data_IF_879256344637
#
_entry.id   IF_879256344637
#
_cell.length_a   1.000
_cell.length_b   1.000
_cell.length_c   1.000
_cell.angle_alpha   90.00
_cell.angle_beta   90.00
_cell.angle_gamma   90.00
#
_symmetry.space_group_name_H-M   'P 1'
#
loop_
_entity.id
_entity.type
_entity.pdbx_description
1 polymer ?
#
# COMPACT_ATOMS: atom_id res chain seq x y z
N UNK A 1 18.81 -17.03 -22.78
CA UNK A 1 19.18 -15.90 -23.49
C UNK A 1 20.63 -14.64 -22.79
N UNK A 2 21.13 -14.69 -23.44
CA UNK A 2 22.07 -13.43 -23.01
C UNK A 2 21.90 -12.37 -24.04
N UNK A 3 21.86 -11.21 -22.93
CA UNK A 3 21.44 -9.82 -23.22
C UNK A 3 23.12 -9.18 -23.56
N UNK A 4 23.81 -8.68 -24.08
CA UNK A 4 24.55 -7.56 -24.54
C UNK A 4 23.93 -6.59 -24.74
N UNK A 5 24.57 -5.55 -24.41
CA UNK A 5 24.80 -3.80 -24.38
C UNK A 5 26.23 -3.53 -25.12
N UNK A 6 25.97 -3.45 -26.63
CA UNK A 6 27.33 -2.74 -27.20
C UNK A 6 26.95 -1.51 -27.16
N UNK A 7 28.41 -0.75 -27.22
CA UNK A 7 28.52 0.33 -27.53
C UNK A 7 30.07 1.04 -28.28
N UNK A 8 29.81 0.74 -29.20
CA UNK A 8 31.23 1.64 -30.45
C UNK A 8 31.66 3.19 -29.89
N UNK A 9 32.28 3.18 -29.87
CA UNK A 9 33.25 4.77 -29.73
C UNK A 9 34.55 4.70 -30.88
N UNK A 10 34.40 6.32 -31.02
CA UNK A 10 35.94 6.49 -31.88
C UNK A 10 36.37 7.98 -31.01
N UNK A 11 37.54 7.39 -30.50
CA UNK A 11 37.75 8.56 -29.06
C UNK A 11 36.35 8.56 -28.21
N UNK A 12 36.12 9.74 -27.91
CA UNK A 12 35.00 10.25 -26.81
C UNK A 12 34.02 9.89 -27.62
N UNK A 13 33.99 10.29 -29.04
CA UNK A 13 32.29 10.23 -29.92
C UNK A 13 31.70 8.68 -30.07
N UNK A 14 30.50 8.86 -30.00
CA UNK A 14 29.94 7.57 -29.66
C UNK A 14 29.39 7.34 -31.08
N UNK A 15 29.64 6.02 -31.80
CA UNK A 15 29.46 6.05 -33.23
C UNK A 15 28.34 5.05 -33.40
N UNK A 16 28.10 4.55 -32.04
CA UNK A 16 27.01 2.87 -32.49
C UNK A 16 26.04 3.42 -30.78
N UNK A 17 25.49 3.67 -30.97
CA UNK A 17 24.23 4.03 -29.52
C UNK A 17 23.39 2.33 -29.08
N UNK A 18 23.45 2.66 -28.16
CA UNK A 18 23.50 1.02 -27.02
C UNK A 18 22.53 0.24 -27.71
N UNK A 19 22.82 -1.00 -27.82
CA UNK A 19 21.64 -2.15 -28.95
C UNK A 19 21.92 -3.36 -27.81
N UNK A 20 20.70 -3.74 -27.33
CA UNK A 20 20.70 -5.10 -26.90
C UNK A 20 20.66 -6.10 -27.56
N UNK A 21 21.25 -7.39 -27.55
CA UNK A 21 20.99 -8.32 -28.44
C UNK A 21 21.30 -9.70 -27.65
N UNK A 22 20.30 -10.42 -28.64
CA UNK A 22 19.97 -11.71 -27.95
C UNK A 22 20.87 -12.56 -28.48
N UNK A 23 21.50 -13.41 -27.76
CA UNK A 23 22.70 -14.45 -28.32
C UNK A 23 21.92 -15.61 -27.68
N UNK A 24 22.15 -16.35 -28.59
CA UNK A 24 22.03 -18.14 -29.02
C UNK A 24 23.40 -18.97 -28.41
N UNK A 25 23.06 -19.72 -27.84
CA UNK A 25 24.44 -20.43 -27.24
C UNK A 25 25.75 -20.85 -28.14
N UNK A 26 25.06 -20.90 -29.18
CA UNK A 26 26.13 -21.41 -30.58
C UNK A 26 26.95 -20.65 -30.85
N UNK A 27 26.60 -19.12 -30.83
CA UNK A 27 27.28 -17.82 -31.67
C UNK A 27 28.51 -17.59 -31.08
N UNK A 28 29.84 -18.02 -31.03
CA UNK A 28 30.90 -17.37 -30.57
C UNK A 28 31.34 -15.94 -30.76
N UNK A 29 31.70 -15.35 -29.50
CA UNK A 29 32.09 -13.83 -29.14
C UNK A 29 32.67 -13.11 -30.57
N UNK A 30 33.96 -14.21 -31.09
CA UNK A 30 34.63 -13.67 -32.02
C UNK A 30 33.50 -13.32 -33.55
N UNK A 31 32.76 -13.60 -33.41
CA UNK A 31 31.78 -13.94 -34.83
C UNK A 31 31.01 -12.56 -34.58
N UNK A 32 30.17 -12.26 -33.52
CA UNK A 32 30.09 -11.02 -33.16
C UNK A 32 30.47 -9.79 -33.13
N UNK A 33 32.14 -9.98 -32.69
CA UNK A 33 33.10 -8.83 -32.87
C UNK A 33 33.12 -8.29 -34.38
N UNK A 34 33.44 -9.35 -34.85
CA UNK A 34 33.12 -8.82 -36.70
C UNK A 34 32.08 -8.58 -37.37
N UNK A 35 31.10 -9.33 -36.78
CA UNK A 35 29.53 -8.70 -37.23
C UNK A 35 29.82 -6.80 -36.93
N UNK A 36 30.41 -6.81 -35.62
CA UNK A 36 29.64 -4.96 -35.29
C UNK A 36 30.83 -4.18 -35.57
N UNK A 37 32.08 -4.41 -36.12
CA UNK A 37 33.56 -4.21 -36.65
C UNK A 37 33.58 -4.25 -37.78
N UNK A 38 33.73 -5.54 -38.83
CA UNK A 38 33.81 -5.73 -39.94
C UNK A 38 32.26 -5.53 -41.15
N UNK A 39 32.14 -4.32 -41.22
CA UNK A 39 31.49 -3.82 -42.58
C UNK A 39 31.54 -2.19 -42.58
N UNK A 40 31.40 -1.63 -41.07
CA UNK A 40 31.42 -0.24 -41.16
C UNK A 40 32.83 0.52 -41.00
N UNK A 41 33.93 -0.04 -40.15
CA UNK A 41 34.87 0.27 -39.01
C UNK A 41 35.90 -0.02 -39.45
N UNK A 42 36.43 -1.15 -40.09
CA UNK A 42 37.60 -1.87 -40.75
C UNK A 42 38.98 -0.62 -40.87
N UNK A 43 38.82 0.33 -40.67
CA UNK A 43 39.70 1.47 -40.43
C UNK A 43 39.45 2.90 -39.68
N UNK A 44 39.08 2.28 -38.72
CA UNK A 44 38.76 2.99 -36.97
C UNK A 44 39.73 2.56 -36.11
N UNK A 45 40.22 3.23 -35.18
CA UNK A 45 40.11 2.85 -34.00
C UNK A 45 39.31 2.87 -33.20
N UNK A 46 38.70 1.75 -33.24
CA UNK A 46 37.66 1.80 -32.46
C UNK A 46 37.55 0.59 -31.45
N UNK A 47 36.78 1.07 -29.61
CA UNK A 47 36.89 0.30 -28.94
C UNK A 47 35.41 0.08 -28.77
N UNK A 48 34.70 -1.41 -28.41
CA UNK A 48 34.20 -1.99 -28.26
C UNK A 48 33.58 -2.36 -27.11
N UNK A 49 32.69 -2.13 -25.80
CA UNK A 49 32.37 -1.86 -24.95
C UNK A 49 31.26 -2.78 -24.66
N UNK A 50 31.55 -4.23 -23.92
CA UNK A 50 30.30 -5.31 -23.90
C UNK A 50 30.23 -5.23 -22.34
N UNK A 51 28.60 -4.76 -22.12
CA UNK A 51 27.97 -5.04 -21.08
C UNK A 51 27.11 -6.50 -20.52
N UNK A 52 27.59 -7.21 -19.89
CA UNK A 52 26.86 -8.42 -19.29
C UNK A 52 26.15 -8.01 -18.50
N UNK A 53 25.04 -7.99 -18.15
CA UNK A 53 23.97 -8.24 -17.26
C UNK A 53 24.10 -8.83 -16.04
N UNK A 54 25.33 -9.32 -15.88
CA UNK A 54 25.90 -10.03 -14.20
C UNK A 54 27.13 -9.11 -13.57
N UNK A 55 27.66 -8.40 -14.14
CA UNK A 55 29.21 -7.33 -13.71
C UNK A 55 28.43 -6.04 -13.99
N UNK A 56 28.71 -5.41 -13.11
CA UNK A 56 28.04 -3.68 -12.93
C UNK A 56 29.54 -3.17 -13.17
N UNK A 57 30.33 -3.72 -14.53
CA UNK A 57 31.30 -2.60 -14.54
C UNK A 57 31.35 -2.98 -16.29
N UNK A 58 31.49 -2.14 -16.95
CA UNK A 58 31.66 -2.41 -18.45
C UNK A 58 32.94 -3.16 -18.43
N UNK A 59 33.58 -3.34 -19.40
CA UNK A 59 34.52 -4.67 -19.37
C UNK A 59 35.15 -3.97 -21.02
N UNK A 60 35.99 -3.37 -21.24
CA UNK A 60 36.57 -2.57 -22.30
C UNK A 60 37.58 -3.98 -22.58
N UNK A 61 37.04 -4.81 -24.30
CA UNK A 61 37.29 -6.27 -24.36
C UNK A 61 38.67 -5.59 -25.60
N UNK A 62 39.41 -6.12 -25.88
CA UNK A 62 40.67 -6.13 -26.41
C UNK A 62 41.04 -7.36 -27.05
N UNK A 63 41.50 -7.59 -28.47
CA UNK A 63 41.43 -8.67 -29.12
C UNK A 63 42.59 -9.74 -28.38
N UNK A 64 43.01 -9.82 -27.48
CA UNK A 64 43.95 -10.26 -27.06
C UNK A 64 43.53 -10.99 -25.73
N UNK A 65 42.28 -10.98 -25.09
CA UNK A 65 42.03 -11.64 -23.75
C UNK A 65 41.20 -12.60 -23.76
N UNK A 66 40.40 -13.83 -24.55
CA UNK A 66 40.22 -14.61 -23.73
C UNK A 66 40.31 -16.04 -23.55
N UNK A 67 40.50 -15.90 -22.26
CA UNK A 67 40.20 -17.04 -20.92
C UNK A 67 38.69 -16.42 -20.17
N UNK A 68 37.42 -16.37 -20.86
CA UNK A 68 35.85 -16.31 -20.28
C UNK A 68 36.18 -16.61 -18.57
N UNK A 69 35.78 -15.83 -17.75
CA UNK A 69 35.67 -16.24 -16.17
C UNK A 69 34.71 -17.44 -16.27
N UNK A 70 35.02 -18.43 -15.12
CA UNK A 70 34.26 -19.66 -15.00
C UNK A 70 32.91 -19.58 -15.21
N UNK A 71 31.97 -20.06 -15.59
CA UNK A 71 30.80 -19.97 -15.98
C UNK A 71 29.65 -20.26 -15.11
N UNK A 72 30.44 -21.45 -13.87
CA UNK A 72 30.00 -22.10 -12.99
C UNK A 72 28.48 -21.38 -12.12
N UNK A 73 29.18 -20.53 -11.55
CA UNK A 73 28.69 -20.01 -10.31
C UNK A 73 27.15 -18.79 -10.91
N UNK A 74 27.14 -19.03 -11.92
CA UNK A 74 25.88 -18.31 -12.61
C UNK A 74 24.66 -18.50 -13.01
N UNK A 75 24.46 -20.01 -12.60
CA UNK A 75 23.18 -21.15 -12.90
C UNK A 75 22.51 -21.07 -11.74
N UNK A 76 23.07 -21.14 -10.46
CA UNK A 76 22.04 -21.19 -9.66
C UNK A 76 21.58 -19.99 -8.77
N UNK A 77 20.11 -20.10 -8.61
CA UNK A 77 19.04 -19.38 -7.99
C UNK A 77 20.28 -18.29 -6.62
N UNK A 78 20.12 -17.58 -6.59
CA UNK A 78 20.64 -16.80 -5.24
C UNK A 78 19.47 -16.07 -4.38
N UNK A 79 19.59 -15.96 -3.17
CA UNK A 79 18.56 -15.68 -2.20
C UNK A 79 19.63 -14.17 -1.75
N UNK A 80 18.69 -12.92 -1.61
CA UNK A 80 19.33 -11.90 -0.68
C UNK A 80 19.67 -12.28 0.67
N UNK A 81 20.66 -11.61 1.07
CA UNK A 81 21.50 -11.87 2.58
C UNK A 81 20.49 -11.34 3.99
N UNK A 82 20.23 -12.62 4.57
CA UNK A 82 19.44 -12.36 5.91
C UNK A 82 20.03 -11.06 6.29
N UNK A 83 18.96 -10.40 7.30
CA UNK A 83 19.34 -9.54 8.50
C UNK A 83 19.85 -10.21 9.39
N UNK A 84 20.56 -9.39 10.09
CA UNK A 84 20.83 -10.05 11.86
C UNK A 84 19.56 -9.76 12.40
N UNK A 85 18.51 -10.49 12.99
CA UNK A 85 17.76 -10.25 13.73
C UNK A 85 17.67 -9.49 15.21
N UNK A 86 17.43 -7.98 14.71
CA UNK A 86 17.18 -7.10 15.96
C UNK A 86 15.58 -6.99 16.18
N UNK A 87 15.31 -6.89 15.29
CA UNK A 87 14.03 -6.61 15.47
C UNK A 87 12.56 -7.88 15.01
N UNK A 88 11.55 -7.41 15.38
CA UNK A 88 10.22 -8.39 14.90
C UNK A 88 10.19 -8.31 12.75
N UNK A 89 10.78 -7.17 12.42
CA UNK A 89 10.48 -6.61 10.94
C UNK A 89 11.93 -7.29 10.30
N UNK A 90 13.20 -7.45 10.81
CA UNK A 90 13.99 -8.02 9.98
C UNK A 90 13.42 -9.63 10.55
N UNK A 91 13.47 -10.09 11.50
CA UNK A 91 12.45 -11.11 11.62
C UNK A 91 11.33 -11.56 10.12
N UNK A 92 10.69 -11.14 9.94
CA UNK A 92 9.74 -10.97 8.78
C UNK A 92 10.24 -11.06 7.48
N UNK A 93 11.13 -10.07 7.37
CA UNK A 93 12.40 -10.11 6.30
C UNK A 93 13.35 -11.58 6.08
N UNK A 94 13.66 -11.95 7.11
CA UNK A 94 14.55 -13.26 6.95
C UNK A 94 13.66 -14.84 6.73
N UNK A 95 12.11 -14.66 7.37
CA UNK A 95 10.92 -15.38 7.31
C UNK A 95 10.38 -15.09 5.68
N UNK A 96 10.25 -14.15 4.97
CA UNK A 96 10.55 -14.22 3.59
C UNK A 96 11.53 -14.95 3.01
N UNK A 97 12.68 -14.68 3.21
CA UNK A 97 13.55 -15.36 2.30
C UNK A 97 13.67 -17.05 2.57
N UNK A 98 13.27 -17.25 3.93
CA UNK A 98 13.23 -18.66 4.05
C UNK A 98 11.79 -19.62 3.24
N UNK A 99 10.54 -18.77 3.12
CA UNK A 99 10.08 -19.28 2.88
C UNK A 99 9.83 -19.24 0.71
N UNK A 100 10.83 -18.39 0.27
CA UNK A 100 11.48 -18.29 -1.42
C UNK A 100 11.97 -19.33 -1.11
N UNK A 101 13.04 -19.48 -0.43
CA UNK A 101 14.04 -21.06 -0.53
C UNK A 101 13.09 -22.28 -0.38
N UNK A 102 12.34 -22.37 0.58
CA UNK A 102 11.30 -23.30 0.43
C UNK A 102 10.46 -23.74 -0.55
N UNK A 103 9.94 -22.81 -1.46
CA UNK A 103 9.31 -23.22 -3.14
C UNK A 103 10.58 -23.30 -3.67
N UNK A 104 11.60 -23.04 -3.33
CA UNK A 104 12.91 -23.02 -4.44
C UNK A 104 13.46 -21.94 -5.37
N UNK A 105 12.63 -20.93 -5.16
CA UNK A 105 12.75 -19.51 -5.93
C UNK A 105 13.98 -18.44 -5.68
N UNK A 106 14.78 -18.02 -6.46
CA UNK A 106 15.34 -17.34 -6.29
C UNK A 106 15.82 -16.47 -7.58
N UNK A 107 16.76 -15.65 -7.28
CA UNK A 107 17.49 -14.74 -8.68
C UNK A 107 19.10 -15.43 -9.39
N UNK A 108 18.91 -15.11 -10.91
CA UNK A 108 20.19 -15.76 -11.06
C UNK A 108 20.95 -14.16 -11.46
N UNK A 109 22.37 -13.96 -11.69
CA UNK A 109 22.84 -13.06 -12.32
C UNK A 109 23.71 -12.10 -11.50
N UNK A 110 23.61 -12.29 -10.00
CA UNK A 110 23.82 -10.93 -9.59
C UNK A 110 22.72 -10.18 -8.49
N UNK A 111 21.34 -10.19 -9.10
CA UNK A 111 20.02 -9.41 -9.43
C UNK A 111 19.29 -9.20 -7.80
N UNK A 112 20.22 -10.82 -7.07
CA UNK A 112 19.63 -10.98 -5.75
C UNK A 112 19.66 -10.01 -4.45
N UNK A 113 20.91 -9.01 -4.81
CA UNK A 113 20.99 -8.15 -4.08
C UNK A 113 20.91 -6.56 -4.37
N UNK A 114 20.04 -6.72 -5.39
CA UNK A 114 19.61 -5.10 -5.77
C UNK A 114 17.63 -5.30 -5.91
N UNK A 115 17.68 -6.21 -7.00
CA UNK A 115 16.05 -6.11 -7.29
C UNK A 115 15.57 -6.90 -6.55
N UNK A 116 16.37 -8.05 -6.23
CA UNK A 116 15.69 -9.39 -5.27
C UNK A 116 15.41 -9.00 -4.00
N UNK A 117 16.59 -8.24 -3.06
CA UNK A 117 16.21 -7.63 -2.04
C UNK A 117 15.06 -6.53 -1.87
N UNK A 118 14.96 -5.76 -3.17
CA UNK A 118 14.16 -4.49 -3.23
C UNK A 118 12.48 -5.53 -2.76
N UNK A 119 12.58 -6.36 -4.24
CA UNK A 119 11.13 -7.00 -3.68
C UNK A 119 10.83 -7.73 -2.48
N UNK A 120 11.83 -8.32 -1.63
CA UNK A 120 11.53 -8.52 -0.13
C UNK A 120 11.21 -8.15 1.00
N UNK A 121 12.25 -6.74 0.51
CA UNK A 121 11.96 -5.45 1.42
C UNK A 121 9.87 -5.00 1.14
N UNK A 122 9.58 -4.99 -0.59
CA UNK A 122 8.35 -4.73 -0.66
C UNK A 122 7.35 -5.24 -0.41
N UNK A 123 7.64 -6.83 -0.03
CA UNK A 123 6.45 -7.98 0.59
C UNK A 123 6.28 -7.58 1.96
N UNK A 124 7.78 -7.26 2.61
CA UNK A 124 7.67 -7.19 3.92
C UNK A 124 7.29 -5.96 4.56
N UNK A 125 7.13 -5.33 3.33
CA UNK A 125 6.72 -3.54 3.94
C UNK A 125 4.99 -3.77 3.58
N UNK A 126 4.47 -4.27 3.01
CA UNK A 126 3.08 -4.33 2.41
C UNK A 126 2.06 -5.70 3.75
N UNK A 127 3.01 -6.73 4.09
CA UNK A 127 2.59 -7.37 5.30
C UNK A 127 2.89 -6.84 6.59
N UNK A 128 3.92 -6.59 6.67
CA UNK A 128 3.70 -5.70 8.23
C UNK A 128 2.81 -4.24 8.66
N UNK A 129 2.48 -3.70 7.36
CA UNK A 129 1.67 -2.65 7.28
C UNK A 129 -0.01 -3.23 7.45
N UNK A 130 -0.23 -4.11 7.09
CA UNK A 130 -1.55 -5.11 6.99
C UNK A 130 -1.61 -6.21 8.36
N UNK A 131 -0.13 -6.33 8.59
CA UNK A 131 -0.62 -7.30 9.69
C UNK A 131 -1.51 -7.15 10.81
N UNK A 132 -1.69 -5.61 11.69
CA UNK A 132 -2.11 -5.72 12.52
C UNK A 132 -3.97 -5.30 12.26
N UNK A 133 -4.15 -5.52 10.79
CA UNK A 133 -5.71 -5.14 10.48
C UNK A 133 -5.74 -6.29 9.62
N UNK A 134 -4.97 -7.36 9.92
CA UNK A 134 -6.24 -8.85 9.36
C UNK A 134 -7.07 -9.30 9.43
N UNK A 135 -7.73 -9.03 11.27
CA UNK A 135 -9.14 -9.48 11.05
C UNK A 135 -10.41 -8.77 10.82
N UNK A 136 -9.49 -6.96 10.68
CA UNK A 136 -10.62 -6.11 9.97
C UNK A 136 -10.46 -6.49 8.66
N UNK A 137 -9.57 -6.68 7.78
CA UNK A 137 -9.18 -7.25 6.28
C UNK A 137 -10.39 -8.28 6.09
N UNK A 138 -10.19 -9.41 7.03
CA UNK A 138 -11.35 -10.39 6.88
C UNK A 138 -12.34 -10.54 6.63
N UNK A 139 -13.01 -9.15 7.76
CA UNK A 139 -14.06 -9.16 7.65
C UNK A 139 -15.02 -8.76 6.51
N UNK A 140 -14.19 -8.24 6.16
CA UNK A 140 -14.64 -7.41 4.33
C UNK A 140 -14.66 -8.62 3.42
N UNK A 141 -14.11 -9.20 3.74
CA UNK A 141 -13.60 -10.98 2.75
C UNK A 141 -12.63 -10.36 1.96
N UNK A 142 -11.72 -9.67 2.61
CA UNK A 142 -10.12 -9.67 2.07
C UNK A 142 -9.44 -10.48 2.66
N UNK A 143 -8.82 -11.81 2.29
CA UNK A 143 -8.33 -12.90 3.13
C UNK A 143 -6.67 -13.32 2.65
N UNK A 144 -5.88 -13.26 3.68
CA UNK A 144 -4.61 -13.28 3.50
C UNK A 144 -4.31 -14.80 2.42
N UNK A 145 -3.55 -14.64 1.23
CA UNK A 145 -3.09 -15.58 0.26
C UNK A 145 -2.39 -16.57 1.08
N UNK A 146 -2.29 -17.33 0.27
CA UNK A 146 -2.02 -19.07 0.74
C UNK A 146 -0.61 -19.05 1.53
N UNK A 147 0.43 -18.45 0.66
CA UNK A 147 1.68 -18.99 0.56
C UNK A 147 2.48 -18.05 1.83
N UNK A 148 1.53 -16.52 2.06
CA UNK A 148 1.86 -16.07 3.08
C UNK A 148 1.25 -16.40 4.77
N UNK A 149 0.22 -17.81 4.40
CA UNK A 149 -0.11 -18.45 6.10
C UNK A 149 1.10 -19.08 5.87
N UNK A 150 2.14 -19.44 5.59
CA UNK A 150 3.08 -20.55 5.55
C UNK A 150 4.28 -19.72 6.25
N UNK A 151 4.01 -18.31 6.71
CA UNK A 151 5.28 -17.78 7.52
C UNK A 151 5.07 -18.45 8.73
N UNK A 152 6.25 -18.90 9.34
CA UNK A 152 6.41 -19.21 10.63
C UNK A 152 6.08 -18.50 11.34
N UNK A 153 5.80 -17.30 11.65
CA UNK A 153 4.98 -16.24 12.48
C UNK A 153 3.60 -16.60 12.66
N UNK A 154 3.17 -16.72 11.03
CA UNK A 154 1.87 -17.06 11.09
C UNK A 154 0.95 -18.34 11.38
N UNK A 155 2.15 -19.07 11.17
CA UNK A 155 1.97 -20.90 11.33
C UNK A 155 1.80 -21.01 12.55
N UNK A 156 2.45 -20.34 13.72
CA UNK A 156 2.09 -20.66 14.82
C UNK A 156 1.10 -20.52 15.53
N UNK A 157 0.93 -21.64 16.20
CA UNK A 157 -0.46 -22.19 17.09
C UNK A 157 -0.41 -21.02 18.25
N UNK A 158 0.78 -20.56 18.47
CA UNK A 158 0.59 -19.58 19.58
C UNK A 158 0.13 -18.35 19.32
N UNK A 159 -1.35 -17.71 19.76
CA UNK A 159 -2.25 -16.39 19.43
C UNK A 159 -1.36 -15.50 20.00
N UNK A 160 -0.58 -15.27 20.62
CA UNK A 160 -0.27 -14.36 21.29
C UNK A 160 1.56 -13.67 20.48
N UNK A 161 1.95 -14.61 20.03
CA UNK A 161 3.18 -14.47 18.53
C UNK A 161 2.87 -14.48 17.53
N UNK A 162 1.23 -15.11 16.65
CA UNK A 162 1.03 -14.96 15.26
C UNK A 162 1.54 -13.45 14.80
N UNK A 163 1.78 -12.78 15.42
CA UNK A 163 1.71 -11.39 14.58
C UNK A 163 2.81 -11.25 14.86
N UNK A 164 3.21 -10.17 13.58
CA UNK A 164 4.84 -9.59 13.74
C UNK A 164 5.21 -7.79 14.64
N UNK A 165 3.93 -7.05 14.04
CA UNK A 165 3.60 -5.87 14.58
C UNK A 165 3.11 -6.05 15.67
N UNK A 166 3.97 -6.70 16.82
CA UNK A 166 3.21 -6.75 17.66
C UNK A 166 3.31 -5.38 18.66
N UNK A 167 4.28 -4.34 18.35
CA UNK A 167 4.03 -2.70 19.02
C UNK A 167 2.98 -2.05 18.67
N UNK A 168 2.16 -2.06 17.54
CA UNK A 168 0.91 -1.89 17.13
C UNK A 168 0.04 -1.97 18.50
N UNK A 169 0.12 -3.32 18.93
CA UNK A 169 -1.08 -3.88 20.13
C UNK A 169 -0.15 -3.39 21.41
N UNK A 170 0.86 -3.52 21.73
CA UNK A 170 1.25 -3.10 23.21
C UNK A 170 1.64 -1.81 23.26
N UNK A 171 1.68 -1.23 22.02
CA UNK A 171 1.82 0.63 22.21
C UNK A 171 0.92 1.57 22.70
N UNK A 172 1.14 2.37 23.39
CA UNK A 172 -0.15 3.32 24.37
C UNK A 172 -0.18 4.85 23.21
N UNK A 173 0.85 4.56 21.88
CA UNK A 173 0.66 5.91 20.86
C UNK A 173 -0.98 5.50 20.13
N UNK A 174 -1.52 6.88 19.63
CA UNK A 174 -2.65 6.31 18.94
C UNK A 174 -1.90 5.72 17.58
N UNK A 175 -3.23 4.37 17.44
CA UNK A 175 -3.07 3.40 16.46
C UNK A 175 -3.09 4.14 15.27
N UNK A 176 -2.37 3.50 14.38
CA UNK A 176 -2.51 4.21 12.75
C UNK A 176 -4.04 2.87 12.42
N UNK A 177 -4.90 3.87 11.69
CA UNK A 177 -6.04 3.63 10.86
C UNK A 177 -5.13 2.98 9.39
N UNK A 178 -5.52 1.77 9.11
CA UNK A 178 -5.47 1.89 7.55
C UNK A 178 -6.32 3.01 6.47
N UNK A 179 -5.18 3.11 5.95
CA UNK A 179 -5.19 4.05 5.05
C UNK A 179 -5.18 3.76 3.18
N UNK A 180 -6.48 4.30 3.05
CA UNK A 180 -6.02 4.10 1.41
C UNK A 180 -4.84 4.51 0.59
N UNK A 181 -4.13 5.66 0.88
CA UNK A 181 -3.14 6.33 0.48
C UNK A 181 -2.04 5.65 0.85
N UNK A 182 -1.92 4.83 2.11
CA UNK A 182 -0.87 3.70 2.52
C UNK A 182 -0.87 2.71 1.74
N UNK A 183 -2.07 2.27 1.41
CA UNK A 183 -2.10 0.99 0.77
C UNK A 183 -1.95 1.33 -1.05
N UNK A 184 -2.26 2.05 -1.47
CA UNK A 184 -2.22 2.55 -2.75
C UNK A 184 -0.54 2.72 -2.81
N UNK A 185 0.17 3.67 -2.21
CA UNK A 185 1.69 3.36 -2.49
C UNK A 185 2.18 2.17 -2.51
N UNK A 186 1.86 0.96 -1.31
CA UNK A 186 2.40 -0.45 -1.11
C UNK A 186 2.27 -1.34 -2.74
N UNK A 187 0.78 -0.73 -2.95
CA UNK A 187 0.77 -1.54 -3.96
C UNK A 187 1.39 -1.54 -5.15
N UNK A 188 1.46 0.17 -5.37
CA UNK A 188 2.49 0.55 -6.80
C UNK A 188 3.46 0.17 -6.77
N UNK A 189 4.39 -0.34 -5.50
CA UNK A 189 5.18 -0.66 -4.82
C UNK A 189 5.49 -2.40 -5.02
N UNK A 190 4.39 -3.02 -4.85
CA UNK A 190 4.64 -4.12 -5.28
C UNK A 190 4.62 -4.49 -7.06
N UNK A 191 3.67 -3.59 -7.43
CA UNK A 191 3.40 -4.05 -8.39
C UNK A 191 4.88 -3.51 -9.55
N UNK A 192 5.47 -2.70 -9.20
CA UNK A 192 7.26 -2.32 -9.73
C UNK A 192 8.03 -4.00 -9.74
N UNK A 193 7.84 -4.53 -8.94
CA UNK A 193 8.07 -6.21 -8.80
C UNK A 193 7.72 -7.27 -9.84
N UNK A 194 6.19 -7.02 -9.90
CA UNK A 194 5.72 -8.09 -10.90
C UNK A 194 5.57 -7.53 -12.08
N UNK A 195 6.38 -6.55 -12.76
CA UNK A 195 6.10 -6.60 -13.81
C UNK A 195 8.50 -6.27 -14.89
N UNK A 196 9.02 -6.94 -13.49
CA UNK A 196 10.26 -7.45 -13.85
C UNK A 196 10.41 -8.91 -14.73
N UNK A 197 11.56 -8.85 -15.76
CA UNK A 197 11.17 -10.06 -16.00
C UNK A 197 12.01 -11.42 -15.44
N UNK A 198 12.38 -11.42 -14.44
CA UNK A 198 12.54 -12.58 -13.62
C UNK A 198 11.29 -13.44 -12.61
N UNK A 199 10.48 -12.33 -13.48
CA UNK A 199 8.70 -12.84 -12.31
C UNK A 199 8.38 -13.67 -13.66
N UNK A 200 8.64 -14.17 -15.06
CA UNK A 200 8.75 -15.10 -15.78
C UNK A 200 9.34 -16.28 -15.93
N UNK A 201 10.39 -16.20 -14.69
CA UNK A 201 11.29 -18.00 -14.40
C UNK A 201 10.16 -18.96 -14.11
N UNK A 202 9.90 -20.02 -14.11
CA UNK A 202 9.39 -20.76 -13.90
C UNK A 202 9.66 -20.72 -11.60
N UNK A 203 10.74 -20.61 -12.12
CA UNK A 203 11.01 -20.91 -10.31
C UNK A 203 9.72 -19.72 -9.74
N UNK A 204 9.48 -19.15 -10.11
CA UNK A 204 8.19 -18.25 -9.69
C UNK A 204 6.90 -18.48 -9.95
N UNK A 205 6.50 -19.26 -10.66
CA UNK A 205 5.14 -19.53 -11.23
C UNK A 205 4.29 -19.87 -10.06
N UNK A 206 4.73 -20.54 -9.03
CA UNK A 206 4.24 -20.83 -7.63
C UNK A 206 4.08 -19.39 -6.40
N UNK A 207 4.34 -18.60 -7.17
CA UNK A 207 5.00 -17.43 -5.68
C UNK A 207 3.65 -16.19 -6.15
N UNK A 208 4.21 -15.95 -7.91
CA UNK A 208 4.01 -14.78 -8.09
C UNK A 208 2.02 -14.57 -8.20
N UNK A 209 1.27 -16.04 -8.38
CA UNK A 209 0.12 -15.51 -8.15
C UNK A 209 -0.04 -15.38 -6.80
N UNK A 210 0.36 -15.72 -5.43
CA UNK A 210 0.04 -14.70 -4.52
C UNK A 210 0.89 -13.58 -4.02
N UNK A 211 1.24 -13.44 -4.99
CA UNK A 211 1.83 -11.66 -4.68
C UNK A 211 0.70 -10.96 -5.31
N UNK A 212 0.47 -11.39 -6.28
CA UNK A 212 -1.18 -10.83 -7.20
C UNK A 212 -1.87 -10.81 -6.40
N UNK A 213 -2.38 -11.94 -5.71
CA UNK A 213 -3.71 -11.97 -4.66
C UNK A 213 -3.42 -10.94 -3.49
N UNK A 214 -2.01 -10.85 -3.22
CA UNK A 214 -1.58 -9.78 -1.94
C UNK A 214 -2.25 -8.42 -2.29
N UNK A 215 -1.89 -7.97 -3.81
CA UNK A 215 -1.97 -6.61 -4.49
C UNK A 215 -3.52 -6.63 -4.69
N UNK A 216 -4.40 -7.46 -5.16
CA UNK A 216 -5.69 -7.20 -5.37
C UNK A 216 -6.47 -7.25 -4.23
N UNK A 217 -5.98 -8.10 -2.89
CA UNK A 217 -6.66 -8.06 -1.77
C UNK A 217 -6.44 -6.61 -0.90
N UNK A 218 -5.03 -5.96 -0.92
CA UNK A 218 -4.87 -4.81 -0.93
C UNK A 218 -6.19 -3.75 -2.11
N UNK A 219 -6.20 -4.11 -2.72
CA UNK A 219 -7.02 -3.04 -3.66
C UNK A 219 -8.29 -2.93 -3.47
N UNK A 220 -8.76 -4.34 -3.08
CA UNK A 220 -10.15 -4.57 -3.17
C UNK A 220 -10.43 -3.56 -1.92
N UNK A 221 -9.54 -3.72 -0.75
CA UNK A 221 -10.04 -3.47 0.38
C UNK A 221 -9.66 -1.71 0.53
N UNK A 222 -8.68 -1.19 -0.47
CA UNK A 222 -8.42 0.67 -0.81
C UNK A 222 -9.80 0.78 -1.05
N UNK A 223 -10.64 0.64 -2.34
CA UNK A 223 -11.61 0.55 -3.03
C UNK A 223 -12.61 0.94 -2.02
N UNK A 224 -12.91 -0.19 -1.15
CA UNK A 224 -13.71 0.00 0.16
C UNK A 224 -13.97 1.28 0.87
N UNK A 225 -12.46 1.29 1.46
CA UNK A 225 -12.37 3.05 2.20
C UNK A 225 -12.54 4.24 1.00
N UNK A 226 -12.27 4.39 -0.25
CA UNK A 226 -12.82 5.50 -0.74
C UNK A 226 -14.97 5.23 -1.13
N UNK A 227 -15.29 4.18 -1.38
CA UNK A 227 -16.37 4.06 -1.01
C UNK A 227 -17.31 5.03 0.00
N UNK A 228 -16.80 3.86 0.93
CA UNK A 228 -17.13 4.41 2.51
C UNK A 228 -17.11 5.80 3.14
N UNK A 229 -15.73 6.53 2.26
CA UNK A 229 -15.38 8.12 2.65
C UNK A 229 -16.63 8.51 1.69
N UNK A 230 -16.34 8.68 0.47
CA UNK A 230 -17.76 9.31 -0.67
C UNK A 230 -19.17 9.45 -0.10
N UNK A 231 -19.55 7.78 0.73
CA UNK A 231 -20.56 7.92 1.01
C UNK A 231 -20.73 8.39 2.79
N UNK A 232 -19.90 8.53 3.43
CA UNK A 232 -20.11 9.42 4.65
C UNK A 232 -20.04 10.80 4.15
N UNK A 233 -19.17 11.46 3.18
CA UNK A 233 -19.08 12.78 2.90
C UNK A 233 -20.55 12.85 2.43
N UNK A 234 -21.27 12.41 1.31
CA UNK A 234 -22.41 12.66 1.02
C UNK A 234 -23.54 12.50 2.15
N UNK A 235 -23.47 11.83 2.94
CA UNK A 235 -24.33 11.74 4.18
C UNK A 235 -24.16 12.96 5.19
N UNK A 236 -22.68 13.39 5.32
CA UNK A 236 -22.56 14.74 6.10
C UNK A 236 -23.29 15.79 5.18
N UNK A 237 -22.83 16.02 3.90
CA UNK A 237 -23.26 17.19 3.17
C UNK A 237 -24.88 16.72 2.65
N UNK A 238 -25.70 15.94 3.02
CA UNK A 238 -26.85 15.84 2.90
C UNK A 238 -27.80 16.63 4.38
N UNK A 239 -28.81 17.56 3.31
CA UNK A 239 -29.50 18.07 4.51
C UNK A 239 -30.85 17.35 4.97
N UNK A 240 -31.20 16.43 4.32
CA UNK A 240 -32.26 15.61 5.03
C UNK A 240 -31.73 14.66 6.38
N UNK A 241 -32.37 14.93 7.19
CA UNK A 241 -32.44 14.57 8.34
C UNK A 241 -32.47 12.61 7.96
N UNK A 242 -31.47 12.10 8.68
CA UNK A 242 -30.89 10.53 8.97
C UNK A 242 -31.91 9.85 9.18
N UNK A 243 -33.18 10.19 9.83
CA UNK A 243 -34.25 9.65 10.64
C UNK A 243 -35.33 10.22 10.12
N UNK A 244 -36.32 9.17 9.78
CA UNK A 244 -37.86 9.76 9.48
C UNK A 244 -38.28 10.26 10.69
N UNK A 245 -38.64 11.92 10.67
CA UNK A 245 -39.50 12.40 11.75
C UNK A 245 -41.12 11.49 12.13
N UNK A 246 -41.76 11.19 11.14
CA UNK A 246 -43.05 10.06 11.72
C UNK A 246 -42.80 9.05 12.65
N UNK A 247 -40.99 8.21 12.04
CA UNK A 247 -41.37 6.98 13.21
C UNK A 247 -40.30 7.08 14.64
N UNK A 248 -39.83 7.80 14.30
CA UNK A 248 -38.49 7.71 15.41
C UNK A 248 -38.56 8.96 16.53
N UNK A 249 -40.03 9.70 16.34
CA UNK A 249 -39.94 11.14 17.24
C UNK A 249 -40.05 10.73 18.72
N UNK A 250 -39.09 10.70 19.73
CA UNK A 250 -38.87 10.87 21.25
C UNK A 250 -39.43 11.92 21.84
N UNK A 251 -40.90 12.42 22.43
CA UNK A 251 -41.10 13.43 22.84
C UNK A 251 -40.73 13.67 24.04
N UNK A 252 -39.77 14.24 23.90
CA UNK A 252 -39.29 15.41 25.85
C UNK A 252 -40.12 16.43 26.16
N UNK A 253 -40.69 15.84 27.26
CA UNK A 253 -41.76 17.25 28.13
C UNK A 253 -40.62 18.40 28.44
N UNK A 254 -40.79 19.35 28.39
CA UNK A 254 -40.15 20.42 29.53
C UNK A 254 -41.08 21.26 29.87
N UNK A 255 -40.88 21.14 31.38
CA UNK A 255 -42.02 21.68 32.38
C UNK A 255 -41.96 23.08 32.41
N UNK A 256 -42.69 24.13 32.21
CA UNK A 256 -42.92 25.48 32.68
C UNK A 256 -42.35 26.12 34.27
N UNK A 257 -41.32 26.99 34.03
CA UNK A 257 -40.95 27.27 35.05
C UNK A 257 -41.68 29.27 35.34
N UNK A 258 -40.83 29.53 36.54
CA UNK A 258 -42.00 30.52 36.81
C UNK A 258 -40.87 32.16 36.15
N UNK A 259 -41.62 33.00 35.64
CA UNK A 259 -41.43 33.93 34.99
C UNK A 259 -40.27 34.62 35.56
N UNK A 260 -40.22 34.72 36.92
CA UNK A 260 -38.64 35.53 37.22
C UNK A 260 -37.84 34.37 37.44
N UNK A 261 -37.39 33.09 36.86
CA UNK A 261 -36.98 32.10 36.23
C UNK A 261 -36.42 32.09 35.30
N UNK A 262 -37.15 32.50 34.25
CA UNK A 262 -36.55 32.45 32.93
C UNK A 262 -35.34 33.31 32.62
N UNK A 263 -34.20 32.41 31.61
CA UNK A 263 -33.00 33.18 31.44
C UNK A 263 -33.49 33.86 30.27
N UNK A 264 -32.56 35.05 30.37
CA UNK A 264 -32.84 35.92 29.05
C UNK A 264 -32.54 35.54 28.02
N UNK A 265 -31.44 34.52 27.53
CA UNK A 265 -31.40 33.88 26.45
C UNK A 265 -32.42 32.66 25.72
N UNK A 266 -33.72 32.19 26.64
CA UNK A 266 -34.89 32.09 26.36
C UNK A 266 -35.92 33.10 25.78
N UNK A 267 -35.92 34.11 26.39
CA UNK A 267 -36.85 35.44 26.35
C UNK A 267 -37.44 35.02 24.41
N UNK A 268 -36.65 35.27 23.72
CA UNK A 268 -36.69 35.61 22.24
C UNK A 268 -37.73 33.83 21.87
N UNK A 269 -37.36 33.47 22.07
CA UNK A 269 -38.01 31.46 21.68
C UNK A 269 -38.98 31.67 22.38
N UNK A 270 -39.33 32.03 23.46
CA UNK A 270 -40.23 31.66 24.84
C UNK A 270 -41.71 32.90 24.26
N UNK A 271 -41.06 34.08 24.21
CA UNK A 271 -42.02 35.38 23.68
C UNK A 271 -42.76 34.44 21.83
N UNK A 272 -42.18 34.20 21.27
CA UNK A 272 -42.70 33.60 19.78
C UNK A 272 -43.37 32.49 20.09
N UNK A 273 -43.14 31.02 21.07
CA UNK A 273 -43.66 30.57 21.65
C UNK A 273 -45.36 30.91 22.19
N UNK A 274 -45.35 31.76 23.22
CA UNK A 274 -46.83 32.37 23.80
C UNK A 274 -47.42 33.08 22.80
N UNK A 275 -46.97 33.80 21.71
CA UNK A 275 -47.82 34.45 20.37
C UNK A 275 -48.27 33.59 19.49
N UNK A 276 -47.67 32.53 19.55
CA UNK A 276 -48.39 30.91 18.65
C UNK A 276 -49.85 30.39 19.01
N UNK A 277 -50.32 30.09 18.46
CA UNK A 277 -51.34 29.27 18.59
C UNK A 277 -51.62 27.81 19.26
N UNK A 278 -52.02 27.18 20.10
CA UNK A 278 -52.17 25.93 20.24
C UNK A 278 -51.84 24.91 19.03
N UNK A 279 -51.09 23.77 19.81
CA UNK A 279 -50.73 23.22 18.42
C UNK A 279 -50.46 23.49 17.38
N UNK A 280 -49.82 24.57 16.74
CA UNK A 280 -49.18 24.89 15.86
C UNK A 280 -47.82 24.43 15.49
N UNK A 281 -47.08 23.78 14.73
CA UNK A 281 -45.93 23.86 14.43
C UNK A 281 -45.12 24.88 14.05
N UNK A 282 -43.89 25.03 14.87
CA UNK A 282 -42.81 26.52 14.76
C UNK A 282 -41.60 25.86 14.80
N UNK A 283 -41.09 26.15 13.53
CA UNK A 283 -40.13 25.86 13.55
C UNK A 283 -38.99 26.63 14.70
N UNK A 284 -38.14 25.68 15.59
CA UNK A 284 -37.03 26.03 16.94
C UNK A 284 -35.95 26.58 15.95
N UNK A 285 -35.12 25.95 14.66
CA UNK A 285 -33.62 26.22 14.78
C UNK A 285 -33.71 27.47 14.44
N UNK A 286 -34.34 28.56 14.06
CA UNK A 286 -34.16 29.77 13.68
C UNK A 286 -33.67 30.90 15.03
N UNK A 287 -33.66 30.43 16.24
CA UNK A 287 -33.46 30.77 17.87
C UNK A 287 -32.22 29.78 18.19
N UNK A 288 -31.94 29.42 17.56
CA UNK A 288 -30.50 28.24 18.13
C UNK A 288 -29.30 28.67 18.06
N UNK A 289 -28.13 28.49 18.83
CA UNK A 289 -26.98 29.43 18.00
C UNK A 289 -26.70 28.42 16.92
N UNK A 290 -25.54 29.38 16.26
CA UNK A 290 -24.95 28.89 15.69
C UNK A 290 -24.08 28.00 15.42
N UNK A 291 -23.00 28.10 16.89
CA UNK A 291 -22.09 27.16 16.79
C UNK A 291 -22.78 25.82 18.31
N UNK A 292 -22.42 24.53 17.77
CA UNK A 292 -22.77 23.20 17.44
C UNK A 292 -22.72 22.66 19.25
N UNK A 293 -21.66 23.57 19.96
CA UNK A 293 -21.28 23.14 21.43
C UNK A 293 -22.51 24.02 22.52
N UNK A 294 -22.47 25.12 21.88
CA UNK A 294 -23.41 26.21 22.73
C UNK A 294 -25.21 25.62 22.34
N UNK A 295 -25.37 25.43 21.13
CA UNK A 295 -26.85 24.75 20.78
C UNK A 295 -27.07 23.53 21.48
N UNK A 296 -26.18 22.61 21.77
CA UNK A 296 -26.45 21.60 22.62
C UNK A 296 -26.91 21.49 23.81
N UNK A 297 -26.03 22.83 24.59
CA UNK A 297 -25.79 23.29 26.17
C UNK A 297 -27.26 23.83 26.46
N UNK A 298 -27.63 24.99 24.75
CA UNK A 298 -29.10 25.26 24.98
C UNK A 298 -30.25 24.70 24.96
N UNK A 299 -30.67 23.45 23.91
CA UNK A 299 -31.37 22.67 24.22
C UNK A 299 -31.64 21.44 25.59
N UNK A 300 -30.23 20.91 25.84
CA UNK A 300 -30.44 20.36 27.21
C UNK A 300 -30.57 21.15 28.34
N UNK A 301 -30.91 22.63 28.63
CA UNK A 301 -31.19 23.58 29.79
C UNK A 301 -32.11 24.27 29.62
N UNK A 302 -33.21 23.61 28.04
CA UNK A 302 -33.98 24.81 27.89
C UNK A 302 -35.04 25.19 28.76
N UNK A 303 -35.39 26.17 28.63
CA UNK A 303 -36.34 27.10 30.35
C UNK A 303 -37.41 27.60 29.06
N UNK A 304 -38.82 27.59 29.51
CA UNK A 304 -40.02 28.31 28.68
C UNK A 304 -40.48 28.22 30.10
N UNK A 305 -41.90 29.28 29.92
CA UNK A 305 -42.83 29.59 31.02
C UNK A 305 -43.74 28.69 30.71
N UNK A 306 -43.98 27.97 29.11
CA UNK A 306 -44.99 27.37 29.11
C UNK A 306 -44.58 25.85 28.96
N UNK A 307 -45.45 24.68 29.52
CA UNK A 307 -45.25 23.44 29.71
C UNK A 307 -45.42 22.78 27.69
N UNK A 308 -44.31 22.39 27.23
CA UNK A 308 -44.36 22.03 25.48
C UNK A 308 -43.40 20.89 25.31
N UNK A 309 -44.02 20.17 24.32
CA UNK A 309 -43.57 18.71 24.21
C UNK A 309 -42.52 19.03 22.54
N UNK A 310 -41.38 18.66 23.38
CA UNK A 310 -40.35 18.44 21.91
C UNK A 310 -40.28 17.30 21.52
N UNK A 311 -40.51 16.97 19.81
CA UNK A 311 -40.23 16.29 19.26
C UNK A 311 -38.77 16.15 18.14
N UNK A 312 -37.75 15.51 18.92
CA UNK A 312 -36.64 14.67 17.90
C UNK A 312 -36.79 13.30 17.34
#
# INVERSE_FOLDING_TARGET
>A
MLYLVVIVTEGIKCVLPERIITITEDDQFSKLYEIFTCEQFNNQSVEVYVYQNKVDKWVEVSDRNIEPPSFSDARQPKLPQLYTEHTRRDLLYNEIIELLQNKKAGWRGGIHQTLGKEFVERVANALWYIDPHLKLLQSRSCYMPALFKELATYASDNTDRNTYNIAYHTSHHKKESISHQRLDLLIKSLELSIVQPWVNDSEWDNIIPDIIALVDMMRKYSEHLIKSNTLMAAIHHNDDSAHNPANNSHMFRVFGCKEDDLNDQYRELNDAILQHGFYQYMDVYSYLPIDIMKRYRFLKNLQLICSIGIYR
#
